data_IF_609517912848
#
_entry.id   IF_609517912848
#
_cell.length_a   1.000
_cell.length_b   1.000
_cell.length_c   1.000
_cell.angle_alpha   90.00
_cell.angle_beta   90.00
_cell.angle_gamma   90.00
#
_symmetry.space_group_name_H-M   'P 1'
#
loop_
_entity.id
_entity.type
_entity.pdbx_description
1 polymer ?
#
# COMPACT_ATOMS: atom_id res chain seq x y z
N UNK A 1 -3.68 4.01 17.65
CA UNK A 1 -5.01 3.77 17.80
C UNK A 1 -5.75 2.61 17.44
N UNK A 2 -6.35 1.93 18.03
CA UNK A 2 -7.30 0.55 16.91
C UNK A 2 -7.76 1.25 15.77
N UNK A 3 -7.19 0.39 14.55
CA UNK A 3 -8.27 0.75 13.32
C UNK A 3 -9.18 -0.55 12.63
N UNK A 4 -10.06 0.15 11.98
CA UNK A 4 -10.98 -0.85 11.32
C UNK A 4 -10.26 -2.00 10.51
N UNK A 5 -10.67 -3.19 10.91
CA UNK A 5 -10.07 -4.41 9.85
C UNK A 5 -11.50 -4.96 9.23
N UNK A 6 -11.05 -5.54 8.55
CA UNK A 6 -12.40 -6.82 7.35
C UNK A 6 -11.45 -7.75 7.70
N UNK A 7 -12.19 -9.00 7.99
CA UNK A 7 -11.12 -10.58 7.75
C UNK A 7 -11.87 -11.25 6.35
N UNK A 8 -10.68 -11.97 5.75
CA UNK A 8 -11.57 -12.51 4.49
C UNK A 8 -10.63 -14.04 4.04
N UNK A 9 -11.37 -14.80 3.92
CA UNK A 9 -10.42 -16.36 3.87
C UNK A 9 -10.68 -16.90 4.87
N UNK A 10 -10.26 -17.97 4.93
CA UNK A 10 -9.67 -19.37 6.69
C UNK A 10 -8.50 -19.93 6.37
N UNK A 11 -7.78 -19.44 5.64
CA UNK A 11 -6.38 -20.45 5.28
C UNK A 11 -5.58 -20.36 6.69
N UNK A 12 -4.66 -21.00 6.55
CA UNK A 12 -3.72 -21.46 7.98
C UNK A 12 -2.72 -20.16 8.21
N UNK A 13 -2.31 -19.61 6.94
CA UNK A 13 -1.61 -18.70 6.79
C UNK A 13 -2.12 -17.08 6.68
N UNK A 14 -1.32 -15.75 7.49
CA UNK A 14 -2.02 -14.82 7.74
C UNK A 14 -1.64 -14.09 6.84
N UNK A 15 -1.93 -13.31 6.14
CA UNK A 15 -1.31 -11.89 5.84
C UNK A 15 -2.11 -10.40 5.81
N UNK A 16 -1.71 -9.03 6.40
CA UNK A 16 -2.45 -7.60 6.55
C UNK A 16 -1.95 -7.51 5.36
N UNK A 17 -3.23 -6.68 5.25
CA UNK A 17 -3.18 -6.01 3.71
C UNK A 17 -3.52 -4.24 4.19
N UNK A 18 -2.23 -3.43 3.63
CA UNK A 18 -2.45 -1.58 4.08
C UNK A 18 -3.00 -0.92 2.83
N UNK A 19 -3.63 -0.45 2.32
CA UNK A 19 -4.34 0.34 1.04
C UNK A 19 -3.33 1.49 1.32
N UNK A 20 -3.66 2.25 -0.03
CA UNK A 20 -2.55 3.43 -0.62
C UNK A 20 -3.53 4.71 -0.04
N UNK A 21 -2.71 6.44 -0.42
CA UNK A 21 -3.69 7.27 0.52
C UNK A 21 -5.30 7.26 -0.24
N UNK A 22 -6.14 8.26 0.16
CA UNK A 22 -7.56 7.93 -0.36
C UNK A 22 -8.11 7.04 -0.55
N UNK A 23 -7.95 5.72 -0.71
CA UNK A 23 -8.31 4.01 -0.77
C UNK A 23 -8.60 3.44 0.71
N UNK A 24 -9.31 2.18 1.32
CA UNK A 24 -10.01 2.13 1.89
C UNK A 24 -9.85 0.49 1.85
N UNK A 25 -10.20 -0.16 2.76
CA UNK A 25 -9.87 -1.65 2.62
C UNK A 25 -10.83 -2.80 0.75
N UNK A 26 -11.72 -1.89 0.60
CA UNK A 26 -11.66 -2.27 -0.69
C UNK A 26 -11.37 -2.52 -2.01
N UNK A 27 -9.93 -1.31 -1.82
CA UNK A 27 -9.34 -1.06 -2.67
C UNK A 27 -8.67 -2.86 -2.87
N UNK A 28 -8.58 -4.03 -2.44
CA UNK A 28 -7.91 -4.89 -2.50
C UNK A 28 -9.03 -5.84 -3.10
N UNK A 29 -10.87 -5.72 -3.44
CA UNK A 29 -10.86 -6.66 -3.75
C UNK A 29 -10.85 -7.49 -5.36
N UNK A 30 -10.24 -6.58 -6.01
CA UNK A 30 -9.70 -7.50 -7.32
C UNK A 30 -8.82 -8.31 -6.88
N UNK A 31 -7.24 -8.23 -6.13
CA UNK A 31 -6.29 -8.83 -5.76
C UNK A 31 -7.09 -10.14 -4.82
N UNK A 32 -7.75 -9.87 -4.10
CA UNK A 32 -8.38 -11.10 -2.91
C UNK A 32 -8.25 -12.37 -3.68
N UNK A 33 -9.08 -12.64 -4.40
CA UNK A 33 -8.94 -13.50 -5.18
C UNK A 33 -7.50 -14.44 -5.47
N UNK A 34 -6.88 -13.98 -5.90
CA UNK A 34 -5.63 -14.20 -6.25
C UNK A 34 -4.92 -14.86 -5.03
N UNK A 35 -4.89 -13.80 -4.22
CA UNK A 35 -3.96 -14.34 -2.77
C UNK A 35 -5.11 -15.71 -1.86
N UNK A 36 -6.24 -15.62 -2.19
CA UNK A 36 -6.75 -16.94 -1.26
C UNK A 36 -6.47 -18.15 -2.16
N UNK A 37 -5.73 -18.21 -3.25
CA UNK A 37 -5.25 -19.41 -3.56
C UNK A 37 -4.03 -20.24 -2.90
N UNK A 38 -3.55 -19.42 -1.71
CA UNK A 38 -2.09 -19.33 -0.96
C UNK A 38 -2.22 -19.91 0.15
N UNK A 39 -3.52 -20.13 0.70
CA UNK A 39 -3.74 -20.68 1.83
C UNK A 39 -3.89 -19.69 3.21
N UNK A 40 -4.55 -18.30 2.38
CA UNK A 40 -4.29 -16.73 3.03
C UNK A 40 -5.41 -16.64 4.18
N UNK A 41 -5.68 -16.22 5.65
CA UNK A 41 -6.81 -15.57 5.59
C UNK A 41 -5.91 -13.62 5.71
N UNK A 42 -6.58 -12.98 5.17
CA UNK A 42 -6.69 -11.83 5.37
C UNK A 42 -6.65 -10.95 6.00
N UNK A 43 -6.37 -9.76 6.23
CA UNK A 43 -6.65 -8.65 7.55
C UNK A 43 -6.54 -7.55 6.77
N UNK A 44 -7.45 -7.35 6.17
CA UNK A 44 -7.46 -5.94 5.60
C UNK A 44 -7.75 -4.74 6.35
N UNK A 45 -6.88 -3.52 6.01
CA UNK A 45 -6.83 -2.31 7.54
C UNK A 45 -7.22 -1.19 6.51
N UNK A 46 -8.46 -0.18 7.09
CA UNK A 46 -8.30 1.10 6.65
C UNK A 46 -7.45 2.12 8.01
N UNK A 47 -6.45 2.76 7.33
CA UNK A 47 -5.71 3.18 8.25
C UNK A 47 -6.37 4.61 8.36
N UNK A 48 -5.48 5.24 9.56
CA UNK A 48 -6.50 6.26 10.31
C UNK A 48 -6.92 7.29 9.32
N UNK A 49 -7.79 7.71 9.61
CA UNK A 49 -8.82 8.91 8.58
C UNK A 49 -8.76 8.75 7.31
N UNK A 50 -9.20 7.01 6.84
CA UNK A 50 -9.73 6.58 6.36
C UNK A 50 -10.78 5.31 6.19
N UNK A 51 -11.49 5.46 5.14
CA UNK A 51 -12.22 4.22 5.28
C UNK A 51 -13.78 4.48 6.47
N UNK A 52 -13.45 2.95 7.57
CA UNK A 52 -14.23 3.05 8.67
C UNK A 52 -13.08 3.39 10.15
N UNK A 53 -11.97 3.77 9.87
CA UNK A 53 -11.10 4.18 10.73
C UNK A 53 -11.12 5.45 11.37
N UNK A 54 -10.86 5.57 12.86
CA UNK A 54 -10.85 6.79 13.21
C UNK A 54 -10.52 8.21 12.54
N UNK A 55 -10.66 9.16 12.47
CA UNK A 55 -10.16 10.39 12.14
C UNK A 55 -8.78 10.58 13.38
N UNK A 56 -7.94 11.49 13.17
CA UNK A 56 -6.61 11.83 14.28
C UNK A 56 -6.12 13.20 13.95
N UNK A 57 -5.61 13.80 15.19
CA UNK A 57 -5.16 15.25 15.09
C UNK A 57 -3.79 15.19 14.61
N UNK A 58 -3.09 14.08 14.36
CA UNK A 58 -1.86 13.82 13.58
C UNK A 58 -1.92 12.40 12.43
N UNK A 59 -0.98 13.45 11.35
CA UNK A 59 -1.07 12.37 10.43
C UNK A 59 0.15 11.78 9.61
N UNK A 60 1.33 11.84 10.74
CA UNK A 60 3.00 11.60 10.20
C UNK A 60 2.97 10.33 10.44
N UNK A 61 3.89 9.71 9.32
CA UNK A 61 3.95 8.31 8.87
C UNK A 61 4.39 7.95 10.56
N UNK A 62 4.95 7.71 10.90
CA UNK A 62 5.24 7.41 12.70
C UNK A 62 3.58 6.73 12.60
N UNK A 63 2.99 7.68 13.20
CA UNK A 63 1.74 7.55 13.77
C UNK A 63 0.50 6.31 13.36
N UNK A 64 0.74 6.62 11.70
CA UNK A 64 0.67 5.40 10.92
C UNK A 64 0.82 4.14 11.14
N UNK A 65 2.38 3.90 11.72
CA UNK A 65 2.99 2.55 11.58
C UNK A 65 3.01 2.02 13.23
N UNK A 66 2.64 2.71 13.93
CA UNK A 66 2.28 2.56 15.61
C UNK A 66 0.37 1.98 15.79
N UNK A 67 -0.14 2.60 14.51
CA UNK A 67 -1.46 1.92 14.49
C UNK A 67 -1.79 0.71 13.92
N UNK A 68 -0.61 0.66 12.58
CA UNK A 68 -0.99 -0.72 12.59
C UNK A 68 0.13 -2.26 13.39
N UNK A 69 0.80 -1.44 14.60
CA UNK A 69 1.31 -2.29 15.39
C UNK A 69 0.74 -2.76 16.41
N UNK A 70 -0.40 -1.72 16.66
CA UNK A 70 -1.69 -1.68 18.31
C UNK A 70 -2.56 -2.28 17.21
N UNK A 71 -2.72 -2.28 15.86
CA UNK A 71 -3.83 -2.76 15.67
C UNK A 71 -3.91 -4.57 15.14
N UNK A 72 -2.65 -4.66 14.07
CA UNK A 72 -2.32 -6.33 14.01
C UNK A 72 -1.64 -7.14 14.71
N UNK A 73 -1.85 -8.64 14.72
CA UNK A 73 -0.68 -9.84 15.47
C UNK A 73 0.49 -9.65 14.72
N UNK A 74 1.56 -9.71 15.55
CA UNK A 74 2.83 -10.11 15.65
C UNK A 74 2.92 -11.31 14.95
N UNK A 75 4.15 -11.41 13.59
CA UNK A 75 4.78 -12.90 13.13
C UNK A 75 3.57 -13.48 11.89
N UNK A 76 3.07 -12.40 11.60
CA UNK A 76 2.36 -12.34 10.23
C UNK A 76 3.08 -13.31 9.07
N UNK A 77 2.37 -14.16 8.48
CA UNK A 77 3.03 -14.62 7.49
C UNK A 77 3.83 -13.44 6.36
N UNK A 78 2.70 -12.63 5.92
CA UNK A 78 2.67 -11.33 5.05
C UNK A 78 2.40 -10.46 5.98
N UNK A 79 2.90 -9.01 5.18
CA UNK A 79 2.67 -7.77 5.26
C UNK A 79 2.78 -7.19 3.85
N UNK A 80 1.86 -6.76 3.77
CA UNK A 80 1.05 -6.18 1.95
C UNK A 80 0.71 -4.81 2.33
N UNK A 81 1.50 -4.12 1.64
CA UNK A 81 1.15 -2.56 1.60
C UNK A 81 1.25 -1.64 0.13
N UNK A 82 0.01 -0.79 -0.37
CA UNK A 82 0.11 -0.42 -1.91
C UNK A 82 0.79 1.34 -0.90
N UNK A 83 1.45 1.90 -2.26
CA UNK A 83 1.84 3.04 -1.86
C UNK A 83 1.89 3.96 -0.24
N UNK A 84 1.16 4.69 -0.53
CA UNK A 84 1.36 5.05 1.74
C UNK A 84 1.15 3.64 2.55
N UNK A 85 0.56 2.67 1.93
CA UNK A 85 0.37 1.95 3.04
C UNK A 85 1.40 0.86 3.15
N UNK A 86 2.41 0.94 1.58
CA UNK A 86 3.44 0.27 1.82
C UNK A 86 4.68 0.78 2.31
N UNK A 87 4.92 2.52 2.58
CA UNK A 87 5.46 2.94 3.01
C UNK A 87 5.30 2.86 4.98
N UNK A 88 3.99 2.99 5.42
CA UNK A 88 3.98 2.51 6.61
C UNK A 88 3.92 1.06 7.09
N UNK A 89 3.52 0.18 6.09
CA UNK A 89 3.79 -1.32 6.96
C UNK A 89 5.56 -1.47 6.77
N UNK A 90 5.96 -0.91 5.67
CA UNK A 90 7.99 -1.08 5.92
C UNK A 90 8.28 -0.49 7.02
N UNK A 91 7.82 1.15 7.94
CA UNK A 91 8.01 0.94 9.06
C UNK A 91 7.67 0.18 9.93
N UNK A 92 6.43 -0.32 10.47
CA UNK A 92 5.98 -1.09 11.17
C UNK A 92 6.49 -2.72 11.07
N UNK A 93 7.39 -3.24 9.93
CA UNK A 93 7.93 -4.42 9.83
C UNK A 93 8.82 -4.90 10.96
N UNK A 94 9.70 -3.57 11.10
CA UNK A 94 10.68 -4.17 12.41
C UNK A 94 9.72 -4.57 13.73
N UNK A 95 8.62 -4.02 14.13
CA UNK A 95 8.04 -4.42 15.66
C UNK A 95 6.80 -5.79 15.06
N UNK A 96 6.56 -5.39 13.76
CA UNK A 96 5.29 -6.46 13.59
C UNK A 96 6.10 -8.04 13.66
N UNK A 97 7.24 -8.14 13.17
CA UNK A 97 7.71 -9.06 12.35
C UNK A 97 7.26 -10.21 11.52
N UNK A 98 6.62 -9.62 10.30
CA UNK A 98 6.25 -10.34 9.36
C UNK A 98 7.26 -11.54 8.90
N UNK A 99 6.77 -12.83 8.06
CA UNK A 99 8.13 -13.48 8.08
C UNK A 99 8.57 -13.17 6.71
N UNK A 100 7.25 -12.21 5.93
CA UNK A 100 7.67 -11.00 4.55
C UNK A 100 6.88 -9.62 4.82
N UNK A 101 7.74 -9.12 4.35
CA UNK A 101 7.29 -7.56 3.50
C UNK A 101 7.09 -7.66 2.20
N UNK A 102 6.30 -7.07 1.81
CA UNK A 102 5.68 -7.14 -0.09
C UNK A 102 5.21 -5.46 -0.18
N UNK A 103 6.41 -5.04 -0.65
CA UNK A 103 5.83 -3.68 -1.41
C UNK A 103 5.11 -3.39 -2.29
N UNK A 104 4.17 -2.68 -2.42
CA UNK A 104 3.54 -2.79 -3.64
C UNK A 104 3.23 -0.81 -4.36
N UNK A 105 4.64 -0.78 -5.19
CA UNK A 105 4.62 0.54 -5.38
C UNK A 105 4.75 1.47 -4.40
N UNK A 106 5.28 0.90 -3.15
CA UNK A 106 5.16 1.68 -1.68
C UNK A 106 5.95 3.31 -1.99
N UNK A 107 5.63 4.20 -1.46
CA UNK A 107 5.80 5.44 -1.42
C UNK A 107 7.33 5.53 -0.55
N UNK A 108 8.55 4.89 -1.04
CA UNK A 108 9.48 5.07 0.00
C UNK A 108 10.24 6.17 -0.53
N UNK A 109 10.75 6.61 -1.97
CA UNK A 109 11.22 8.22 -1.75
C UNK A 109 10.63 8.38 -3.14
N UNK A 110 9.60 9.38 -2.93
CA UNK A 110 8.91 9.87 -4.17
C UNK A 110 9.69 10.86 -5.41
N UNK A 111 9.05 10.76 -6.22
CA UNK A 111 10.27 11.59 -7.30
C UNK A 111 9.95 12.86 -6.49
N UNK A 112 10.80 14.23 -6.84
CA UNK A 112 10.51 15.71 -6.33
C UNK A 112 9.47 16.18 -6.80
N UNK A 113 9.24 15.96 -8.14
CA UNK A 113 7.99 16.49 -8.73
C UNK A 113 6.36 15.84 -8.46
N UNK A 114 6.29 14.49 -7.95
CA UNK A 114 5.64 14.00 -7.19
C UNK A 114 5.33 14.34 -5.83
N UNK A 115 6.16 13.85 -4.89
CA UNK A 115 6.28 14.86 -4.10
C UNK A 115 5.88 16.36 -4.18
N UNK A 116 5.88 17.04 -4.39
CA UNK A 116 5.58 18.67 -4.84
C UNK A 116 3.96 18.71 -5.07
N UNK A 117 3.44 17.59 -5.70
CA UNK A 117 1.93 17.91 -6.45
C UNK A 117 0.99 16.97 -5.73
N UNK A 118 1.46 16.06 -4.88
CA UNK A 118 0.83 15.13 -3.80
C UNK A 118 -0.26 15.90 -2.69
N UNK A 119 0.44 17.01 -2.07
CA UNK A 119 -0.61 17.60 -1.36
C UNK A 119 -2.11 18.54 -1.99
N UNK A 120 -1.92 18.40 -3.40
CA UNK A 120 -2.87 19.22 -4.68
C UNK A 120 -3.32 17.95 -5.04
N UNK A 121 -3.23 16.87 -4.82
CA UNK A 121 -4.45 15.51 -5.48
C UNK A 121 -5.43 15.76 -4.98
N UNK A 122 -5.41 15.48 -3.18
CA UNK A 122 -6.54 15.54 -3.05
C UNK A 122 -8.13 16.44 -2.96
N UNK A 123 -7.08 17.56 -2.94
CA UNK A 123 -8.74 18.49 -2.71
C UNK A 123 -8.83 18.76 -4.67
N UNK A 124 -8.20 18.55 -5.67
CA UNK A 124 -8.20 18.20 -7.21
C UNK A 124 -9.07 17.40 -7.15
N UNK A 125 -8.92 16.37 -6.36
CA UNK A 125 -9.67 14.85 -7.09
C UNK A 125 -11.10 15.00 -6.31
N UNK A 126 -10.79 15.32 -5.74
CA UNK A 126 -12.75 15.43 -4.80
C UNK A 126 -13.69 16.36 -5.62
N UNK A 127 -13.02 17.37 -6.17
CA UNK A 127 -13.42 18.52 -7.15
C UNK A 127 -13.79 18.38 -8.58
N UNK A 128 -13.35 17.46 -8.68
CA UNK A 128 -13.34 16.94 -10.41
C UNK A 128 -14.61 16.66 -11.10
N UNK A 129 -14.75 16.58 -12.07
CA UNK A 129 -16.92 16.80 -11.90
C UNK A 129 -16.33 14.63 -12.86
N UNK A 130 -17.24 13.87 -12.99
CA UNK A 130 -17.54 12.54 -12.84
C UNK A 130 -17.19 12.50 -14.44
N UNK A 131 -17.60 13.14 -15.91
CA UNK A 131 -16.76 13.12 -16.90
C UNK A 131 -15.85 13.17 -17.33
N UNK A 132 -14.86 14.03 -16.23
CA UNK A 132 -13.25 14.19 -16.75
C UNK A 132 -12.81 13.12 -15.96
N UNK A 133 -12.92 12.66 -14.81
CA UNK A 133 -12.64 11.32 -14.07
C UNK A 133 -12.37 10.60 -15.15
N UNK A 134 -13.76 9.90 -15.67
CA UNK A 134 -13.51 9.41 -17.19
C UNK A 134 -13.16 9.71 -18.05
N UNK A 135 -12.55 10.65 -18.50
CA UNK A 135 -12.01 10.93 -19.60
C UNK A 135 -10.35 10.79 -19.62
N UNK A 136 -10.03 10.74 -18.23
CA UNK A 136 -8.80 10.32 -17.51
C UNK A 136 -8.46 8.99 -17.31
N UNK A 137 -9.30 8.42 -17.62
CA UNK A 137 -9.26 6.89 -17.45
C UNK A 137 -8.97 6.17 -16.18
N UNK A 138 -9.95 7.37 -15.32
CA UNK A 138 -10.27 6.51 -13.88
C UNK A 138 -11.32 5.09 -13.45
N UNK A 139 -12.02 5.37 -14.72
CA UNK A 139 -12.93 4.21 -14.56
C UNK A 139 -12.16 2.75 -14.70
N UNK A 140 -11.46 3.25 -15.67
CA UNK A 140 -10.56 1.31 -16.03
C UNK A 140 -9.86 0.82 -15.17
N UNK A 141 -9.20 1.67 -14.12
CA UNK A 141 -8.58 1.41 -12.95
C UNK A 141 -9.28 1.58 -11.57
N UNK A 142 -10.97 1.17 -11.85
CA UNK A 142 -11.77 1.17 -10.73
C UNK A 142 -12.67 0.50 -10.91
N UNK A 143 -12.84 -0.75 -10.34
CA UNK A 143 -13.73 -2.01 -10.45
C UNK A 143 -14.98 -1.72 -9.81
N UNK A 144 -14.91 -0.94 -8.97
CA UNK A 144 -15.97 -0.33 -8.18
C UNK A 144 -16.87 1.30 -8.60
N UNK A 145 -17.49 1.24 -9.43
CA UNK A 145 -18.12 2.63 -10.49
C UNK A 145 -17.28 3.84 -9.56
N UNK A 146 -17.66 5.23 -10.64
CA UNK A 146 -17.26 6.12 -9.94
C UNK A 146 -18.19 6.37 -8.22
N UNK A 147 -19.18 6.24 -8.16
CA UNK A 147 -20.07 6.36 -6.75
C UNK A 147 -18.98 5.72 -5.18
N UNK A 148 -18.85 4.17 -6.10
CA UNK A 148 -17.77 3.77 -4.70
C UNK A 148 -16.39 4.31 -4.27
N UNK A 149 -15.48 5.12 -5.26
CA UNK A 149 -14.09 6.05 -5.50
C UNK A 149 -15.09 6.86 -4.42
N UNK A 150 -15.73 8.00 -4.80
CA UNK A 150 -16.68 9.35 -4.49
C UNK A 150 -16.61 8.82 -2.77
N UNK A 151 -17.22 7.54 -2.32
CA UNK A 151 -17.43 7.49 -1.27
C UNK A 151 -15.81 7.69 -0.16
N UNK A 152 -15.29 6.37 -1.05
CA UNK A 152 -13.71 6.46 -0.27
C UNK A 152 -13.31 7.79 -0.41
N UNK A 153 -13.38 8.34 -1.42
CA UNK A 153 -12.99 9.70 -0.84
C UNK A 153 -13.64 10.91 -0.25
N UNK A 154 -14.91 10.36 -0.01
CA UNK A 154 -15.52 11.26 1.77
C UNK A 154 -15.26 10.90 2.67
N UNK A 155 -14.92 9.95 2.43
CA UNK A 155 -14.52 9.04 4.17
C UNK A 155 -12.82 9.23 4.37
N UNK A 156 -11.97 9.55 3.87
CA UNK A 156 -10.54 10.17 3.42
C UNK A 156 -10.37 11.72 4.08
N UNK A 157 -9.95 11.45 4.85
CA UNK A 157 -9.34 12.93 5.50
C UNK A 157 -8.25 13.38 4.57
N UNK A 158 -8.57 14.51 4.06
CA UNK A 158 -7.36 15.06 3.15
C UNK A 158 -6.20 15.92 3.74
N UNK A 159 -6.74 16.36 5.17
CA UNK A 159 -5.51 17.08 5.42
C UNK A 159 -4.29 16.33 6.15
N UNK A 160 -4.50 15.00 6.05
CA UNK A 160 -3.30 14.06 5.82
C UNK A 160 -2.53 14.16 5.09
N UNK A 161 -2.22 14.09 4.06
CA UNK A 161 -1.61 14.63 3.20
C UNK A 161 -0.12 15.27 3.36
N UNK A 162 -0.83 16.59 3.93
CA UNK A 162 0.16 17.72 4.61
C UNK A 162 1.11 17.23 5.70
N UNK A 163 0.66 16.63 6.59
CA UNK A 163 1.30 15.74 7.31
C UNK A 163 2.32 14.66 7.30
N UNK A 164 1.94 14.09 6.52
CA UNK A 164 2.18 12.73 5.67
C UNK A 164 3.76 13.29 5.14
N UNK A 165 3.49 14.55 4.40
CA UNK A 165 4.73 14.57 3.42
C UNK A 165 5.94 15.38 4.38
N UNK A 166 5.14 16.04 5.01
CA UNK A 166 6.11 16.95 6.10
C UNK A 166 6.97 15.86 7.12
N UNK A 167 6.15 14.95 7.49
CA UNK A 167 7.01 14.16 8.58
C UNK A 167 7.88 13.21 7.52
N UNK A 168 7.60 12.62 6.59
CA UNK A 168 8.53 11.74 5.17
C UNK A 168 9.70 12.51 5.36
N UNK A 169 9.21 14.05 4.73
CA UNK A 169 10.50 14.91 4.31
C UNK A 169 11.50 14.75 5.24
N UNK A 170 10.82 14.61 6.73
CA UNK A 170 11.67 15.33 7.71
C UNK A 170 12.61 13.95 8.53
N UNK A 171 12.15 12.89 7.91
CA UNK A 171 12.26 11.79 8.05
C UNK A 171 12.66 10.51 6.85
N UNK A 172 13.18 10.61 6.04
CA UNK A 172 12.80 9.65 4.59
C UNK A 172 13.15 8.42 4.87
N UNK A 173 12.44 7.25 4.35
CA UNK A 173 12.43 5.63 4.15
C UNK A 173 13.93 5.77 4.01
N UNK A 174 15.01 4.95 5.11
CA UNK A 174 16.16 4.75 4.52
C UNK A 174 16.15 3.35 3.66
N UNK A 175 17.07 3.26 2.75
CA UNK A 175 17.67 2.22 2.03
C UNK A 175 18.45 0.98 2.78
N UNK A 176 18.19 1.27 3.78
CA UNK A 176 19.09 -0.07 4.58
C UNK A 176 18.90 -1.22 4.66
N UNK A 177 19.46 -2.52 4.95
CA UNK A 177 19.42 -3.50 5.04
C UNK A 177 17.55 -3.85 5.16
N UNK A 178 16.58 -4.80 4.81
CA UNK A 178 15.22 -5.02 5.46
C UNK A 178 15.15 -5.77 6.54
N UNK A 179 14.37 -5.06 7.73
CA UNK A 179 14.58 -5.93 9.00
C UNK A 179 13.79 -7.06 8.99
N UNK A 180 13.43 -7.25 7.89
CA UNK A 180 12.54 -9.04 7.63
C UNK A 180 12.97 -9.26 6.12
N UNK A 181 12.69 -10.34 5.38
CA UNK A 181 12.57 -10.56 3.99
C UNK A 181 11.94 -10.10 3.26
N UNK A 182 12.21 -8.87 2.37
CA UNK A 182 11.61 -8.11 1.78
C UNK A 182 11.42 -8.15 0.19
N UNK A 183 10.33 -8.09 0.18
CA UNK A 183 9.82 -7.71 -1.66
C UNK A 183 9.46 -6.38 -1.85
N UNK A 184 9.85 -5.62 -3.22
CA UNK A 184 8.93 -4.78 -3.48
C UNK A 184 8.74 -5.02 -5.00
N UNK A 185 6.93 -4.47 -5.58
CA UNK A 185 7.22 -5.02 -6.97
C UNK A 185 6.62 -3.33 -7.34
N UNK A 186 7.56 -2.49 -8.14
CA UNK A 186 7.76 -1.12 -9.00
C UNK A 186 6.82 -1.25 -10.03
N UNK A 187 5.92 -0.51 -10.48
CA UNK A 187 5.50 0.08 -11.61
C UNK A 187 6.33 0.56 -12.24
N UNK A 188 6.26 0.69 -13.53
CA UNK A 188 7.47 1.25 -14.43
C UNK A 188 7.14 1.90 -15.29
N UNK A 189 7.20 2.88 -15.45
CA UNK A 189 7.72 3.72 -14.69
C UNK A 189 7.40 3.92 -13.22
N UNK A 190 8.16 3.94 -12.26
CA UNK A 190 7.55 4.30 -10.92
C UNK A 190 7.95 5.88 -10.29
N UNK A 191 6.90 6.54 -9.98
CA UNK A 191 6.91 8.16 -9.31
C UNK A 191 7.08 7.89 -7.54
N UNK A 192 6.89 6.63 -7.21
CA UNK A 192 6.79 6.06 -5.56
C UNK A 192 8.30 6.05 -5.34
N UNK A 193 8.86 5.35 -5.72
CA UNK A 193 10.28 4.76 -6.05
C UNK A 193 11.38 5.20 -6.89
N UNK A 194 12.44 6.29 -7.04
CA UNK A 194 12.81 6.50 -7.76
C UNK A 194 14.33 5.71 -8.08
N UNK A 195 14.61 5.70 -9.30
CA UNK A 195 15.56 4.93 -9.93
C UNK A 195 16.95 4.86 -8.91
N UNK A 196 17.66 5.63 -8.45
CA UNK A 196 18.36 5.22 -7.76
C UNK A 196 18.26 4.70 -6.41
N UNK A 197 16.92 4.92 -5.53
CA UNK A 197 16.78 4.30 -4.64
C UNK A 197 16.08 2.81 -4.80
N UNK A 198 15.47 2.90 -5.46
CA UNK A 198 15.64 0.84 -6.08
C UNK A 198 16.91 0.35 -6.49
N UNK A 199 17.64 1.06 -6.46
CA UNK A 199 18.81 0.52 -6.57
C UNK A 199 19.76 0.21 -5.79
N UNK A 200 19.57 1.62 -4.98
CA UNK A 200 20.02 1.47 -3.35
C UNK A 200 19.51 0.29 -2.43
N UNK A 201 18.03 -0.21 -2.73
CA UNK A 201 17.62 -1.07 -2.12
C UNK A 201 18.00 -2.48 -2.61
N UNK A 202 18.19 -2.44 -3.76
CA UNK A 202 19.05 -3.94 -4.19
C UNK A 202 20.41 -4.39 -3.57
N UNK A 203 21.24 -3.12 -3.54
CA UNK A 203 22.05 -3.14 -2.93
C UNK A 203 22.42 -3.55 -1.59
N UNK A 204 21.00 -3.62 -0.56
CA UNK A 204 20.47 -3.58 0.85
C UNK A 204 20.34 -5.08 0.59
N UNK A 205 19.86 -5.73 -0.23
CA UNK A 205 19.43 -7.13 -0.03
C UNK A 205 17.92 -7.11 -0.42
N UNK A 206 16.97 -6.08 -0.57
CA UNK A 206 16.16 -5.94 -1.15
C UNK A 206 15.59 -6.85 -2.06
N UNK A 207 14.49 -7.68 -2.19
CA UNK A 207 14.07 -7.91 -3.56
C UNK A 207 12.88 -7.25 -4.24
N UNK A 208 13.71 -6.50 -5.24
CA UNK A 208 13.16 -5.52 -6.31
C UNK A 208 12.78 -5.64 -7.48
N UNK A 209 11.58 -6.32 -7.66
CA UNK A 209 10.98 -6.48 -9.22
C UNK A 209 10.14 -5.12 -9.73
N UNK A 210 10.11 -5.32 -11.04
CA UNK A 210 9.59 -4.42 -11.73
C UNK A 210 8.66 -4.69 -12.67
N UNK A 211 6.98 -4.19 -13.01
CA UNK A 211 5.95 -4.71 -13.74
C UNK A 211 6.14 -3.75 -14.73
N UNK A 212 6.60 -4.08 -15.90
CA UNK A 212 6.52 -2.96 -16.92
C UNK A 212 4.94 -2.82 -17.30
N UNK A 213 4.78 -1.63 -18.34
CA UNK A 213 3.19 -0.94 -18.93
C UNK A 213 2.25 -1.07 -17.70
N UNK A 214 1.95 -1.12 -16.55
CA UNK A 214 1.05 -1.11 -15.57
C UNK A 214 1.78 -0.03 -14.73
N UNK A 215 0.10 0.67 -14.25
CA UNK A 215 0.11 2.40 -13.43
C UNK A 215 1.04 1.84 -11.71
N UNK A 216 0.86 3.06 -11.10
CA UNK A 216 0.35 2.90 -10.04
C UNK A 216 -0.13 1.75 -8.94
N UNK A 217 -1.47 1.60 -10.07
CA UNK A 217 -2.33 0.39 -8.46
C UNK A 217 -2.19 -0.64 -9.24
N UNK A 218 -0.79 -1.22 -9.10
CA UNK A 218 -0.64 -2.23 -9.91
C UNK A 218 -1.65 -3.54 -9.29
N UNK A 219 -2.13 -3.88 -8.07
CA UNK A 219 -3.08 -4.86 -7.12
C UNK A 219 -4.49 -4.67 -8.17
N UNK A 220 -4.90 -3.77 -8.84
CA UNK A 220 -5.91 -3.39 -9.57
C UNK A 220 -5.87 -3.42 -11.21
N UNK A 221 -5.10 -2.79 -11.49
CA UNK A 221 -4.49 -2.48 -13.09
C UNK A 221 -4.43 -3.48 -13.91
N UNK A 222 -3.39 -4.76 -12.66
CA UNK A 222 -3.32 -6.12 -13.72
C UNK A 222 -2.84 -7.03 -12.01
N UNK A 223 -4.04 -7.67 -11.11
CA UNK A 223 -3.84 -8.58 -10.42
C UNK A 223 -3.00 -9.73 -10.93
N UNK A 224 -3.79 -10.04 -11.88
CA UNK A 224 -3.17 -11.46 -11.92
C UNK A 224 -1.72 -11.31 -12.65
N UNK A 225 -1.21 -10.19 -13.41
CA UNK A 225 0.17 -9.95 -13.93
C UNK A 225 1.66 -10.23 -11.78
N UNK A 226 0.69 -9.17 -11.78
CA UNK A 226 1.04 -8.50 -10.01
C UNK A 226 1.33 -10.54 -8.80
N UNK A 227 -0.10 -11.32 -9.13
CA UNK A 227 -0.09 -12.19 -8.57
C UNK A 227 1.11 -13.25 -9.17
N UNK A 228 1.31 -13.29 -10.38
CA UNK A 228 1.99 -14.29 -11.28
C UNK A 228 3.39 -14.00 -10.61
N UNK A 229 3.93 -12.32 -10.44
CA UNK A 229 4.77 -11.44 -10.26
C UNK A 229 5.81 -12.28 -9.00
N UNK A 230 4.34 -12.54 -7.66
CA UNK A 230 4.86 -12.63 -6.27
C UNK A 230 4.37 -14.31 -6.32
N UNK A 231 4.46 -14.97 -7.12
CA UNK A 231 4.15 -16.96 -7.08
C UNK A 231 4.93 -17.07 -6.49
N UNK A 232 6.20 -17.64 -6.33
CA UNK A 232 7.24 -17.87 -5.82
C UNK A 232 7.43 -17.23 -4.14
N UNK A 233 7.14 -15.74 -4.45
CA UNK A 233 7.40 -15.18 -3.09
C UNK A 233 5.81 -15.87 -1.57
N UNK A 234 4.58 -15.80 -2.73
CA UNK A 234 3.70 -16.14 -1.94
C UNK A 234 3.25 -17.63 -1.78
N UNK A 235 4.26 -18.91 -2.56
CA UNK A 235 3.86 -20.17 -2.51
C UNK A 235 4.32 -20.76 -0.85
N UNK A 236 3.99 -21.66 -0.49
CA UNK A 236 4.36 -22.37 0.73
C UNK A 236 5.47 -22.91 0.79
N UNK A 237 6.33 -22.34 1.30
CA UNK A 237 8.04 -22.93 1.69
C UNK A 237 7.73 -24.56 1.64
N UNK A 238 8.39 -25.28 0.66
CA UNK A 238 8.09 -26.91 1.25
C UNK A 238 8.71 -27.36 3.19
N UNK A 239 8.26 -27.65 3.35
CA UNK A 239 8.09 -28.37 4.47
C UNK A 239 9.61 -29.37 4.13
N UNK A 240 10.82 -28.97 5.30
CA UNK A 240 12.18 -29.61 5.41
C UNK A 240 12.28 -30.70 5.71
#
# INVERSE_FOLDING_TARGET
MKLHTRTVGNGSRTAALVHGASMSTYAWDDFIPYLLKHDLTLILVDQRGHGESPRADSYRIQDFADDLVETLPTGLDFLIGQSLGGLTAAWASERLKPKRYIGIDPALAMTPLSNLLIPLVGPVQKKMPDWMLRRLGAEKNLPNSLPGVRKQWANWDQTSLRDIKRSNDARPFPSSPPPVPSTVVLAGPSFAVRPKFADELRANGWDVRVMQGVGHDLHREDPAGLAAVLEDVLAPVPAK
#
